data_IF_135308391990
#
_entry.id   IF_135308391990
#
_cell.length_a   1.000
_cell.length_b   1.000
_cell.length_c   1.000
_cell.angle_alpha   90.00
_cell.angle_beta   90.00
_cell.angle_gamma   90.00
#
_symmetry.space_group_name_H-M   'P 1'
#
loop_
_entity.id
_entity.type
_entity.pdbx_description
1 polymer ?
#
# COMPACT_ATOMS: atom_id res chain seq x y z
N UNK A 1 26.16 -52.28 -60.98
CA UNK A 1 25.09 -51.10 -60.37
C UNK A 1 25.84 -49.77 -60.34
N UNK A 2 25.53 -48.61 -61.22
CA UNK A 2 26.01 -47.08 -61.36
C UNK A 2 26.36 -46.62 -60.32
N UNK A 3 27.76 -46.11 -60.82
CA UNK A 3 27.97 -45.59 -58.81
C UNK A 3 27.25 -44.24 -59.29
N UNK A 4 26.79 -43.70 -60.59
CA UNK A 4 26.00 -42.40 -60.72
C UNK A 4 24.65 -42.36 -59.85
N UNK A 5 23.81 -43.52 -60.24
CA UNK A 5 23.03 -43.24 -59.21
C UNK A 5 22.72 -43.27 -57.62
N UNK A 6 24.03 -43.90 -57.26
CA UNK A 6 24.31 -43.76 -55.58
C UNK A 6 24.45 -42.65 -55.21
N UNK A 7 25.75 -42.33 -56.10
CA UNK A 7 25.97 -40.53 -55.64
C UNK A 7 24.60 -39.51 -55.70
N UNK A 8 23.89 -39.97 -56.82
CA UNK A 8 22.20 -39.13 -56.77
C UNK A 8 21.08 -39.16 -55.63
N UNK A 9 21.09 -40.33 -55.38
CA UNK A 9 20.21 -40.62 -54.18
C UNK A 9 21.15 -39.86 -52.88
N UNK A 10 22.22 -39.91 -52.18
CA UNK A 10 23.07 -39.48 -51.74
C UNK A 10 22.34 -37.70 -51.36
N UNK A 11 22.74 -37.35 -52.42
CA UNK A 11 22.82 -36.18 -53.04
C UNK A 11 21.11 -35.75 -52.31
N UNK A 12 20.20 -36.25 -53.42
CA UNK A 12 18.57 -36.57 -52.99
C UNK A 12 17.93 -36.19 -51.46
N UNK A 13 18.95 -37.59 -50.58
CA UNK A 13 18.66 -37.95 -49.47
C UNK A 13 19.26 -36.48 -48.43
N UNK A 14 20.56 -36.13 -48.49
CA UNK A 14 21.12 -35.07 -47.71
C UNK A 14 20.36 -33.59 -48.33
N UNK A 15 19.41 -33.51 -49.40
CA UNK A 15 18.59 -32.47 -49.25
C UNK A 15 17.21 -32.81 -48.69
N UNK A 16 16.75 -33.88 -48.53
CA UNK A 16 15.44 -34.24 -47.98
C UNK A 16 15.48 -34.24 -46.37
N UNK A 17 16.76 -34.16 -45.79
CA UNK A 17 17.42 -34.31 -44.42
C UNK A 17 17.53 -33.17 -43.98
N UNK A 18 17.94 -32.00 -44.79
CA UNK A 18 18.08 -30.88 -44.47
C UNK A 18 16.86 -29.69 -44.04
N UNK A 19 15.96 -30.01 -44.32
CA UNK A 19 14.93 -28.95 -43.70
C UNK A 19 13.74 -30.01 -43.08
N UNK A 20 14.09 -30.51 -41.96
CA UNK A 20 13.43 -30.72 -41.09
C UNK A 20 13.03 -29.16 -40.32
N UNK A 21 12.03 -28.66 -41.02
CA UNK A 21 11.06 -27.72 -40.16
C UNK A 21 10.80 -27.91 -38.54
N UNK A 22 11.76 -27.30 -37.96
CA UNK A 22 11.42 -27.43 -36.53
C UNK A 22 9.72 -26.98 -36.44
N UNK A 23 9.51 -27.99 -35.92
CA UNK A 23 7.94 -27.61 -35.70
C UNK A 23 7.64 -26.68 -34.30
N UNK A 24 6.67 -25.89 -34.68
CA UNK A 24 6.53 -24.86 -33.70
C UNK A 24 5.98 -25.82 -32.84
N UNK A 25 6.70 -25.77 -31.66
CA UNK A 25 5.90 -26.57 -30.26
C UNK A 25 5.92 -25.33 -29.55
N UNK A 26 4.45 -25.29 -28.93
CA UNK A 26 3.63 -24.59 -27.61
C UNK A 26 4.94 -25.44 -26.23
N UNK A 27 4.94 -24.36 -25.74
CA UNK A 27 5.69 -24.41 -24.26
C UNK A 27 4.87 -23.76 -23.18
N UNK A 28 4.72 -24.50 -21.99
CA UNK A 28 4.08 -23.74 -21.17
C UNK A 28 5.27 -23.29 -19.89
N UNK A 29 4.99 -21.33 -20.19
CA UNK A 29 5.42 -20.59 -19.44
C UNK A 29 4.64 -19.41 -18.33
N UNK A 30 5.62 -19.44 -17.28
CA UNK A 30 5.17 -18.25 -16.05
C UNK A 30 5.79 -17.60 -15.85
N UNK A 31 5.07 -15.98 -15.81
CA UNK A 31 5.84 -15.16 -15.53
C UNK A 31 5.85 -14.56 -13.67
N UNK A 32 7.05 -14.52 -13.58
CA UNK A 32 6.72 -13.85 -12.15
C UNK A 32 7.32 -12.84 -11.83
N UNK A 33 7.40 -11.39 -10.93
CA UNK A 33 7.39 -10.37 -11.04
C UNK A 33 7.44 -10.07 -9.72
N UNK A 34 9.49 -9.25 -9.80
CA UNK A 34 9.78 -8.77 -8.18
C UNK A 34 9.50 -7.29 -8.82
N UNK A 35 9.26 -5.92 -7.64
CA UNK A 35 9.67 -4.83 -7.70
C UNK A 35 10.86 -4.62 -6.93
N UNK A 36 11.65 -3.97 -7.87
CA UNK A 36 13.08 -3.24 -6.61
C UNK A 36 12.41 -1.93 -6.82
N UNK A 37 12.54 -1.82 -5.28
CA UNK A 37 11.85 -0.49 -4.49
C UNK A 37 13.54 0.33 -3.67
N UNK A 38 13.47 1.00 -3.63
CA UNK A 38 14.63 2.05 -2.86
C UNK A 38 13.81 3.24 -1.93
N UNK A 39 13.52 2.93 -1.01
CA UNK A 39 12.43 3.35 0.13
C UNK A 39 13.58 4.36 1.01
N UNK A 40 13.50 5.67 1.28
CA UNK A 40 14.26 6.36 2.25
C UNK A 40 13.95 6.39 3.90
N UNK A 41 12.97 5.40 4.20
CA UNK A 41 12.12 4.96 5.28
C UNK A 41 12.03 3.29 5.70
N UNK A 42 13.25 3.10 4.78
CA UNK A 42 13.28 1.23 4.57
C UNK A 42 13.15 0.47 5.90
N UNK A 43 13.71 1.33 6.67
CA UNK A 43 14.30 0.76 8.22
C UNK A 43 13.08 1.28 9.15
N UNK A 44 12.18 1.88 8.70
CA UNK A 44 10.74 2.04 9.94
C UNK A 44 10.24 0.64 9.75
N UNK A 45 10.32 -0.03 10.61
CA UNK A 45 9.25 -1.14 11.14
C UNK A 45 9.98 -2.92 10.47
N UNK A 46 9.11 -3.61 10.97
CA UNK A 46 10.01 -5.29 10.69
C UNK A 46 9.77 -5.80 9.45
N UNK A 47 8.87 -5.51 8.93
CA UNK A 47 8.77 -5.66 7.09
C UNK A 47 9.36 -4.53 6.34
N UNK A 48 10.22 -4.85 5.36
CA UNK A 48 11.02 -4.54 3.82
C UNK A 48 12.01 -3.56 4.59
N UNK A 49 12.95 -3.91 5.72
CA UNK A 49 13.87 -3.23 6.52
C UNK A 49 15.14 -3.35 6.07
N UNK A 50 15.48 -4.27 4.17
CA UNK A 50 16.10 -3.67 3.67
C UNK A 50 15.20 -3.25 2.49
N UNK A 51 16.54 -1.95 1.96
CA UNK A 51 15.88 -1.72 -0.03
C UNK A 51 15.87 -3.22 -0.51
N UNK A 52 15.43 -2.76 -1.43
CA UNK A 52 15.53 -3.88 -3.19
C UNK A 52 14.62 -5.06 -2.70
N UNK A 53 14.10 -5.51 -4.30
CA UNK A 53 13.41 -7.07 -4.54
C UNK A 53 12.58 -7.07 -3.34
N UNK A 54 10.87 -6.67 -3.72
CA UNK A 54 9.63 -7.58 -3.18
C UNK A 54 8.74 -7.93 -4.42
N UNK A 55 7.98 -8.54 -4.25
CA UNK A 55 6.75 -9.12 -4.77
C UNK A 55 5.72 -8.32 -5.30
N UNK A 56 5.38 -8.39 -6.49
CA UNK A 56 4.88 -7.55 -7.28
C UNK A 56 3.17 -7.50 -7.32
N UNK A 57 3.02 -7.13 -5.93
CA UNK A 57 1.50 -8.42 -5.50
C UNK A 57 0.35 -7.92 -6.41
N UNK A 58 -0.05 -8.90 -7.11
CA UNK A 58 -1.48 -8.15 -7.89
C UNK A 58 -1.49 -7.16 -9.12
N UNK A 59 -0.09 -7.65 -9.29
CA UNK A 59 0.50 -6.38 -10.66
C UNK A 59 -0.37 -6.61 -11.90
N UNK A 60 -0.47 -5.43 -12.48
CA UNK A 60 -0.45 -5.78 -14.51
C UNK A 60 -0.01 -6.41 -14.96
N UNK A 61 0.07 -7.22 -15.77
CA UNK A 61 1.00 -7.72 -16.60
C UNK A 61 0.49 -7.58 -17.93
N UNK A 62 1.13 -7.15 -19.25
CA UNK A 62 0.67 -7.93 -20.30
C UNK A 62 1.08 -8.25 -21.30
N UNK A 63 1.57 -9.43 -21.85
CA UNK A 63 2.65 -10.37 -23.01
C UNK A 63 1.32 -10.34 -23.93
N UNK A 64 2.42 -9.77 -25.31
CA UNK A 64 2.40 -9.83 -26.46
C UNK A 64 3.02 -10.50 -27.35
N UNK A 65 2.61 -11.21 -28.51
CA UNK A 65 3.02 -11.69 -29.50
C UNK A 65 3.74 -10.83 -30.05
N UNK A 66 4.93 -10.67 -30.62
CA UNK A 66 5.82 -10.08 -31.33
C UNK A 66 5.17 -10.51 -33.00
N UNK A 67 4.98 -11.47 -32.72
CA UNK A 67 4.97 -11.73 -34.60
C UNK A 67 3.62 -11.59 -35.05
N UNK A 68 2.50 -11.61 -34.05
CA UNK A 68 0.86 -11.14 -34.86
C UNK A 68 0.48 -10.24 -34.17
N UNK A 69 1.12 -9.75 -32.88
CA UNK A 69 0.74 -8.06 -31.61
C UNK A 69 -0.77 -8.70 -31.42
N UNK A 70 -1.17 -9.78 -31.13
CA UNK A 70 -1.58 -10.41 -30.31
C UNK A 70 -1.82 -10.67 -28.52
N UNK A 71 -2.38 -9.99 -27.43
CA UNK A 71 -2.11 -9.71 -26.75
C UNK A 71 -2.34 -11.79 -25.78
N UNK A 72 -1.13 -12.10 -25.88
CA UNK A 72 -1.69 -14.14 -25.43
C UNK A 72 -1.80 -14.08 -23.61
N UNK A 73 -1.50 -12.42 -22.54
CA UNK A 73 -1.75 -12.62 -21.34
C UNK A 73 -2.21 -10.92 -21.35
N UNK A 74 -3.38 -10.52 -20.75
CA UNK A 74 -3.45 -9.04 -19.83
C UNK A 74 -4.16 -9.61 -18.91
N UNK A 75 -4.02 -9.29 -18.10
CA UNK A 75 -4.07 -9.76 -16.86
C UNK A 75 -3.48 -9.61 -15.23
N UNK A 76 -4.09 -9.87 -14.22
CA UNK A 76 -3.55 -9.93 -12.62
C UNK A 76 -2.46 -10.86 -12.07
N UNK A 77 -0.95 -10.69 -11.80
CA UNK A 77 -0.24 -11.49 -11.46
C UNK A 77 -0.94 -11.94 -10.55
N UNK A 78 -0.79 -13.26 -9.43
CA UNK A 78 -0.45 -13.34 -8.27
C UNK A 78 -0.84 -11.89 -7.12
N UNK A 79 -1.79 -12.65 -6.01
CA UNK A 79 -1.56 -11.71 -4.45
C UNK A 79 -0.50 -12.14 -3.68
N UNK A 80 -0.07 -13.26 -3.79
CA UNK A 80 0.52 -14.53 -2.87
C UNK A 80 1.88 -15.05 -3.45
N UNK A 81 3.10 -15.15 -2.71
CA UNK A 81 4.42 -15.37 -3.45
C UNK A 81 5.15 -14.71 -4.30
N UNK A 82 5.27 -14.71 -5.24
CA UNK A 82 6.48 -14.05 -5.74
C UNK A 82 5.56 -13.49 -7.49
N UNK A 83 4.42 -12.95 -6.80
CA UNK A 83 3.17 -12.48 -8.05
C UNK A 83 3.74 -12.95 -9.29
N UNK A 84 2.92 -14.21 -9.83
CA UNK A 84 3.14 -14.93 -11.06
C UNK A 84 1.57 -14.76 -11.86
N UNK A 85 1.99 -14.87 -13.20
CA UNK A 85 0.65 -15.10 -14.02
C UNK A 85 0.14 -16.75 -13.78
N UNK A 86 -0.89 -17.01 -14.46
CA UNK A 86 -1.17 -18.86 -14.28
C UNK A 86 0.17 -19.04 -15.60
N UNK A 87 0.24 -20.29 -15.68
CA UNK A 87 0.73 -20.75 -17.11
C UNK A 87 0.20 -20.43 -18.60
N UNK A 88 1.07 -19.91 -19.35
CA UNK A 88 0.56 -19.28 -20.26
C UNK A 88 0.94 -20.57 -21.77
N UNK A 89 0.66 -20.65 -22.94
CA UNK A 89 1.51 -21.73 -23.79
C UNK A 89 2.08 -20.33 -25.13
N UNK A 90 3.08 -20.03 -25.03
CA UNK A 90 4.01 -19.95 -25.90
C UNK A 90 4.46 -20.99 -27.06
N UNK A 91 4.39 -20.29 -28.39
CA UNK A 91 5.32 -20.46 -29.55
C UNK A 91 6.60 -20.34 -29.52
N UNK A 92 7.53 -21.28 -29.19
CA UNK A 92 8.94 -21.11 -29.49
C UNK A 92 9.43 -20.34 -31.24
N UNK A 93 8.62 -20.60 -31.87
CA UNK A 93 9.34 -19.71 -32.92
C UNK A 93 8.73 -18.37 -32.89
N UNK A 94 8.26 -17.91 -31.91
CA UNK A 94 7.96 -16.03 -31.89
C UNK A 94 8.55 -15.48 -30.79
N UNK A 95 8.78 -14.24 -30.41
CA UNK A 95 9.15 -13.27 -29.55
C UNK A 95 8.00 -12.78 -28.94
N UNK A 96 7.97 -12.47 -27.45
CA UNK A 96 6.82 -11.95 -26.53
C UNK A 96 7.82 -10.51 -26.01
N UNK A 97 6.65 -9.55 -25.76
CA UNK A 97 6.83 -8.08 -25.18
C UNK A 97 5.78 -8.14 -24.09
N UNK A 98 6.99 -8.09 -22.91
CA UNK A 98 6.10 -8.30 -21.66
C UNK A 98 6.38 -6.89 -20.89
N UNK A 99 5.15 -6.36 -20.53
CA UNK A 99 4.93 -4.98 -20.29
C UNK A 99 4.15 -5.29 -18.87
N UNK A 100 4.44 -4.38 -17.69
CA UNK A 100 3.61 -4.13 -16.49
C UNK A 100 3.54 -2.49 -16.38
N UNK A 101 1.97 -2.30 -15.60
CA UNK A 101 1.55 -1.09 -15.27
C UNK A 101 1.90 -1.04 -13.94
N UNK A 102 1.82 0.35 -13.80
CA UNK A 102 1.90 0.89 -12.13
C UNK A 102 0.39 0.63 -11.74
N UNK A 103 -0.11 -0.57 -12.02
CA UNK A 103 -1.69 -0.82 -11.59
C UNK A 103 -1.31 -2.29 -10.85
N UNK A 104 -2.23 -2.38 -9.54
CA UNK A 104 -2.45 -3.95 -8.89
C UNK A 104 -3.71 -3.94 -8.58
N UNK A 105 -4.07 -5.37 -8.14
CA UNK A 105 -5.03 -5.71 -7.84
C UNK A 105 -5.17 -6.57 -6.74
N UNK A 106 -5.82 -6.67 -5.49
CA UNK A 106 -5.57 -7.14 -4.06
C UNK A 106 -6.36 -8.37 -4.33
N UNK A 107 -6.24 -10.04 -3.35
CA UNK A 107 -7.45 -10.89 -3.21
C UNK A 107 -8.79 -10.28 -2.97
N UNK A 108 -9.11 -8.79 -2.74
CA UNK A 108 -10.40 -8.37 -2.33
C UNK A 108 -10.79 -7.69 -3.61
N UNK A 109 -10.40 -8.13 -4.72
CA UNK A 109 -10.91 -6.70 -5.66
C UNK A 109 -10.78 -5.49 -6.18
N UNK A 110 -10.22 -4.95 -4.47
CA UNK A 110 -9.22 -3.37 -5.11
C UNK A 110 -8.59 -3.37 -5.84
N UNK A 111 -8.33 -2.50 -6.86
CA UNK A 111 -7.84 -1.77 -7.48
C UNK A 111 -6.34 -0.59 -7.16
N UNK A 112 -5.48 -0.57 -7.02
CA UNK A 112 -4.58 0.40 -6.89
C UNK A 112 -4.08 0.92 -8.23
N UNK A 113 -4.17 2.20 -8.65
CA UNK A 113 -3.60 3.11 -9.84
C UNK A 113 -2.81 3.80 -9.28
N UNK A 114 -1.43 3.72 -9.72
CA UNK A 114 -0.48 5.03 -9.46
C UNK A 114 -0.14 5.71 -10.77
N UNK A 115 -0.49 7.19 -11.21
CA UNK A 115 -0.19 7.77 -12.31
C UNK A 115 1.05 9.08 -12.36
N UNK A 116 1.93 9.06 -12.93
CA UNK A 116 3.33 9.81 -13.14
C UNK A 116 2.94 11.54 -12.86
N UNK A 117 1.59 11.82 -12.84
CA UNK A 117 1.07 13.52 -13.09
C UNK A 117 -0.07 13.54 -12.34
N UNK A 118 0.27 15.30 -11.89
CA UNK A 118 -1.66 14.82 -11.15
C UNK A 118 -2.39 15.80 -11.51
N UNK A 119 -2.73 15.97 -13.44
CA UNK A 119 -3.69 16.11 -14.17
C UNK A 119 -4.12 14.76 -15.25
N UNK A 120 -2.97 13.92 -15.02
CA UNK A 120 -3.19 12.75 -16.32
C UNK A 120 -3.51 11.46 -15.47
N UNK A 121 -4.43 10.51 -16.28
CA UNK A 121 -4.58 8.97 -15.84
C UNK A 121 -3.29 8.16 -16.63
N UNK A 122 -2.66 8.27 -17.11
CA UNK A 122 -1.01 8.20 -17.70
C UNK A 122 -0.77 7.32 -16.87
N UNK A 123 -1.00 5.61 -16.34
CA UNK A 123 0.11 4.51 -15.69
C UNK A 123 1.07 4.98 -16.76
N UNK A 124 2.31 4.51 -15.67
CA UNK A 124 3.47 4.11 -15.92
C UNK A 124 3.12 2.86 -16.61
N UNK A 125 3.82 2.90 -17.84
CA UNK A 125 4.01 1.51 -18.34
C UNK A 125 5.73 0.91 -18.58
N UNK A 126 6.13 -0.19 -17.86
CA UNK A 126 7.15 -0.51 -18.05
C UNK A 126 7.56 -1.60 -19.33
N UNK A 127 8.33 -1.62 -20.57
CA UNK A 127 8.23 -3.13 -20.98
C UNK A 127 9.88 -3.73 -20.18
N UNK A 128 9.38 -4.94 -19.80
CA UNK A 128 10.27 -5.69 -18.94
C UNK A 128 11.30 -6.72 -19.84
N UNK A 129 11.07 -7.27 -20.94
CA UNK A 129 11.43 -8.07 -22.10
C UNK A 129 10.99 -7.86 -23.37
N UNK A 130 11.62 -7.21 -24.18
CA UNK A 130 11.09 -7.21 -25.91
C UNK A 130 11.05 -8.05 -26.48
N UNK A 131 11.72 -9.37 -26.34
CA UNK A 131 11.96 -10.00 -27.19
C UNK A 131 12.20 -11.44 -27.01
N UNK A 132 11.96 -11.66 -25.43
CA UNK A 132 11.71 -13.25 -24.86
C UNK A 132 11.40 -13.93 -25.74
N UNK A 133 12.18 -15.08 -26.31
CA UNK A 133 12.00 -16.37 -26.83
C UNK A 133 11.81 -18.04 -25.89
N UNK A 134 10.59 -18.48 -26.34
CA UNK A 134 10.55 -19.45 -25.05
C UNK A 134 11.34 -20.72 -25.27
N UNK A 135 11.82 -21.69 -24.37
CA UNK A 135 12.34 -22.87 -25.07
C UNK A 135 11.57 -23.84 -24.57
N UNK A 136 12.03 -25.07 -25.04
CA UNK A 136 11.18 -26.33 -24.48
C UNK A 136 11.80 -27.22 -23.45
N UNK A 137 10.76 -26.94 -22.44
CA UNK A 137 10.98 -27.69 -20.99
C UNK A 137 11.25 -26.92 -20.18
N UNK A 138 11.52 -25.69 -20.09
CA UNK A 138 11.71 -24.68 -18.96
C UNK A 138 10.17 -24.12 -18.21
N UNK A 139 10.18 -23.97 -16.87
CA UNK A 139 9.36 -22.97 -16.11
C UNK A 139 10.49 -21.70 -16.22
N UNK A 140 10.17 -20.86 -16.60
CA UNK A 140 11.13 -19.01 -16.32
C UNK A 140 10.45 -18.45 -15.17
N UNK A 141 11.49 -18.45 -14.63
CA UNK A 141 11.02 -17.18 -13.59
C UNK A 141 11.64 -15.94 -13.82
N UNK A 142 11.02 -15.70 -13.93
CA UNK A 142 11.84 -13.71 -14.24
C UNK A 142 11.40 -13.07 -12.93
N UNK A 143 13.02 -13.00 -12.64
CA UNK A 143 12.85 -11.72 -11.50
C UNK A 143 13.25 -10.66 -12.13
N UNK A 144 12.19 -9.49 -12.20
CA UNK A 144 12.35 -8.61 -12.73
C UNK A 144 13.02 -8.19 -11.77
N UNK A 145 14.14 -7.16 -11.85
CA UNK A 145 15.10 -6.40 -11.29
C UNK A 145 14.61 -4.86 -11.97
N UNK A 146 13.97 -3.92 -11.34
CA UNK A 146 13.45 -2.81 -11.93
C UNK A 146 14.83 -1.94 -12.54
N UNK A 147 15.55 -2.31 -13.10
CA UNK A 147 16.61 -1.44 -12.98
C UNK A 147 16.91 -0.30 -13.32
N UNK A 148 15.29 0.71 -13.35
CA UNK A 148 15.55 1.83 -13.15
C UNK A 148 14.33 2.32 -11.92
N UNK A 149 14.66 2.55 -11.36
CA UNK A 149 13.42 2.67 -9.63
C UNK A 149 12.56 4.29 -10.73
N UNK A 150 11.18 3.68 -10.99
CA UNK A 150 10.60 4.79 -10.52
C UNK A 150 9.67 5.09 -9.41
N UNK A 151 9.09 6.67 -9.45
CA UNK A 151 7.98 6.66 -7.82
C UNK A 151 7.05 5.81 -7.61
N UNK A 152 6.54 5.56 -8.92
CA UNK A 152 5.63 4.62 -9.65
C UNK A 152 5.44 3.68 -8.79
N UNK A 153 6.50 2.79 -9.05
CA UNK A 153 7.04 1.30 -8.66
C UNK A 153 7.01 1.22 -7.21
N UNK A 154 7.80 2.18 -6.38
CA UNK A 154 7.62 2.36 -4.73
C UNK A 154 6.31 2.93 -4.35
N UNK A 155 5.89 3.36 -5.15
CA UNK A 155 4.29 3.62 -4.51
C UNK A 155 3.38 2.20 -5.02
N UNK A 156 3.43 2.04 -5.82
CA UNK A 156 2.74 0.95 -6.00
C UNK A 156 2.87 -0.61 -5.22
N UNK A 157 4.21 -0.84 -5.27
CA UNK A 157 4.60 -1.78 -4.11
C UNK A 157 3.89 -1.84 -2.44
N UNK A 158 4.12 -0.55 -2.14
CA UNK A 158 3.67 0.05 -0.40
C UNK A 158 2.28 -0.18 -0.90
N UNK A 159 1.77 0.73 -1.36
CA UNK A 159 0.13 1.03 -1.74
C UNK A 159 -0.20 -0.80 -1.77
N UNK A 160 0.07 -1.61 -2.68
CA UNK A 160 -0.60 -2.94 -3.18
C UNK A 160 -0.41 -4.03 -1.92
N UNK A 161 0.96 -3.94 -1.51
CA UNK A 161 1.05 -4.95 -0.01
C UNK A 161 0.42 -4.08 0.86
N UNK A 162 0.25 -2.92 1.30
CA UNK A 162 -0.61 -2.70 2.20
C UNK A 162 -2.14 -3.15 2.20
N UNK A 163 -2.78 -3.20 1.14
CA UNK A 163 -4.41 -3.39 0.82
C UNK A 163 -4.31 -5.11 0.80
N UNK A 164 -3.02 -5.58 0.28
CA UNK A 164 -3.19 -7.09 0.34
C UNK A 164 -3.27 -7.83 1.81
N UNK A 165 -2.46 -7.25 2.64
CA UNK A 165 -2.11 -7.62 4.42
C UNK A 165 -3.91 -6.76 5.26
N UNK A 166 -3.81 -6.01 4.81
CA UNK A 166 -5.13 -5.13 5.70
C UNK A 166 -6.05 -4.48 4.82
N UNK A 167 -7.08 -5.25 3.88
CA UNK A 167 -7.67 -4.36 3.46
C UNK A 167 -9.20 -3.37 4.32
N UNK A 168 -8.55 -3.79 5.20
CA UNK A 168 -9.99 -3.00 5.91
C UNK A 168 -11.37 -3.72 5.91
N UNK A 169 -11.19 -5.11 5.25
CA UNK A 169 -12.52 -5.11 4.50
C UNK A 169 -13.41 -4.63 3.44
N UNK A 170 -12.85 -3.90 2.93
CA UNK A 170 -12.88 -3.24 1.50
C UNK A 170 -12.82 -4.11 0.24
N UNK A 171 -14.25 -3.95 -0.43
CA UNK A 171 -13.98 -4.83 -1.66
C UNK A 171 -14.13 -4.24 -3.36
N UNK A 172 -13.44 -4.55 -4.12
CA UNK A 172 -13.65 -4.06 -5.34
C UNK A 172 -13.54 -2.08 -5.63
N UNK A 173 -12.71 -1.77 -4.74
CA UNK A 173 -12.80 -0.35 -4.42
C UNK A 173 -11.66 0.12 -5.42
N UNK A 174 -11.21 1.17 -5.86
CA UNK A 174 -10.33 1.88 -6.73
C UNK A 174 -9.73 3.08 -5.53
N UNK A 175 -8.29 3.15 -6.17
CA UNK A 175 -7.51 3.35 -5.37
C UNK A 175 -6.55 4.59 -6.03
N UNK A 176 -6.87 5.96 -6.23
CA UNK A 176 -5.50 6.90 -7.20
C UNK A 176 -5.04 7.48 -5.92
N UNK A 177 -3.76 7.10 -6.91
CA UNK A 177 -2.67 7.83 -6.07
C UNK A 177 -1.65 8.29 -7.63
N UNK A 178 -1.11 9.70 -7.16
CA UNK A 178 -0.65 10.56 -8.12
C UNK A 178 1.06 10.68 -7.83
N UNK A 179 1.64 10.43 -8.28
CA UNK A 179 3.22 10.76 -7.91
C UNK A 179 3.80 12.26 -7.87
N UNK A 180 3.28 13.06 -8.20
CA UNK A 180 3.01 14.56 -8.21
C UNK A 180 2.16 15.19 -7.77
N UNK A 181 2.31 16.57 -7.27
CA UNK A 181 1.19 17.11 -6.81
C UNK A 181 1.05 18.22 -7.64
N UNK A 182 -0.25 19.10 -7.47
CA UNK A 182 -0.63 20.16 -8.38
C UNK A 182 0.38 21.26 -7.61
N UNK A 183 0.61 22.49 -8.40
CA UNK A 183 1.99 23.35 -8.23
C UNK A 183 1.69 24.37 -6.92
N UNK A 184 0.10 24.13 -6.88
CA UNK A 184 -0.26 25.51 -5.93
C UNK A 184 -0.70 24.59 -4.51
N UNK A 185 0.07 23.14 -4.49
CA UNK A 185 -0.15 22.48 -3.09
C UNK A 185 0.63 21.92 -2.59
N UNK A 186 1.08 22.07 -1.27
CA UNK A 186 2.16 21.55 -0.31
C UNK A 186 2.19 20.14 0.30
N UNK A 187 3.01 19.62 0.53
CA UNK A 187 3.15 18.36 0.71
C UNK A 187 2.00 17.27 -0.07
N UNK A 188 2.02 15.78 0.82
CA UNK A 188 1.44 14.80 0.27
C UNK A 188 -0.28 15.24 0.93
N UNK A 189 -1.04 14.88 0.45
CA UNK A 189 -2.01 14.82 0.56
C UNK A 189 -3.89 13.91 0.15
N UNK A 190 -5.03 13.61 0.15
CA UNK A 190 -5.48 12.97 -0.38
C UNK A 190 -6.91 14.36 -0.78
N UNK A 191 -7.49 14.71 -1.51
CA UNK A 191 -8.09 15.55 -1.89
C UNK A 191 -9.24 14.80 -1.88
N UNK A 192 -10.70 15.30 -1.91
CA UNK A 192 -12.03 15.19 -1.49
C UNK A 192 -12.47 14.38 -2.32
N UNK A 193 -12.34 14.19 -3.55
CA UNK A 193 -12.87 12.77 -4.47
C UNK A 193 -12.11 11.65 -4.01
N UNK A 194 -11.30 11.50 -3.02
CA UNK A 194 -10.35 10.30 -2.76
C UNK A 194 -9.15 10.02 -3.62
N UNK A 195 -8.59 10.82 -4.18
CA UNK A 195 -7.86 11.02 -4.85
C UNK A 195 -6.26 11.17 -4.11
N UNK A 196 -5.31 10.38 -3.64
CA UNK A 196 -4.39 10.91 -2.77
C UNK A 196 -3.27 11.46 -4.03
N UNK A 197 -2.46 12.48 -3.61
CA UNK A 197 -1.44 13.33 -4.62
C UNK A 197 -0.10 13.29 -3.36
N UNK A 198 0.67 12.66 -3.63
CA UNK A 198 2.48 12.37 -3.03
C UNK A 198 3.57 13.64 -3.76
N UNK A 199 4.16 14.34 -2.73
CA UNK A 199 5.31 14.70 -3.09
C UNK A 199 6.44 14.24 -3.07
N UNK A 200 6.98 14.67 -3.11
CA UNK A 200 8.93 13.89 -3.06
C UNK A 200 8.88 13.01 -2.03
N UNK A 201 8.77 13.68 -0.92
CA UNK A 201 8.62 13.05 0.83
C UNK A 201 8.13 11.51 0.78
N UNK A 202 6.77 11.99 0.32
CA UNK A 202 6.01 10.51 0.83
C UNK A 202 6.11 9.26 -0.57
N UNK A 203 6.24 9.73 -2.08
CA UNK A 203 6.46 8.53 -2.86
C UNK A 203 7.41 7.92 -2.48
N UNK A 204 8.66 8.18 -2.08
CA UNK A 204 10.12 7.65 -1.79
C UNK A 204 9.81 6.93 -0.37
N UNK A 205 8.84 7.21 0.70
CA UNK A 205 8.42 6.89 1.85
C UNK A 205 7.44 5.95 1.79
N UNK A 206 7.96 4.17 2.34
CA UNK A 206 6.62 3.49 2.58
C UNK A 206 5.57 3.74 3.29
N UNK A 207 5.78 4.44 4.01
CA UNK A 207 5.39 4.92 5.54
C UNK A 207 4.32 5.94 5.38
N UNK A 208 5.28 6.93 4.21
CA UNK A 208 4.59 8.17 3.41
C UNK A 208 3.30 7.23 2.62
N UNK A 209 3.58 6.87 1.95
CA UNK A 209 2.75 6.59 0.67
C UNK A 209 1.60 5.41 1.57
N UNK A 210 1.59 4.89 2.51
CA UNK A 210 0.96 4.38 3.23
C UNK A 210 -0.25 4.84 4.17
N UNK A 211 0.24 5.73 5.14
CA UNK A 211 -0.60 6.87 5.87
C UNK A 211 -1.57 7.52 4.89
N UNK A 212 -1.01 8.09 3.76
CA UNK A 212 -2.19 8.80 2.56
C UNK A 212 -3.01 7.24 2.47
N UNK A 213 -2.54 6.41 2.29
CA UNK A 213 -3.44 5.67 1.87
C UNK A 213 -4.54 4.62 2.97
N UNK A 214 -4.15 5.32 3.95
CA UNK A 214 -4.91 4.99 5.60
C UNK A 214 -6.13 5.62 5.46
N UNK A 215 -5.72 7.29 5.16
CA UNK A 215 -6.83 8.25 4.87
C UNK A 215 -8.29 8.07 3.90
N UNK A 216 -7.34 7.21 2.62
CA UNK A 216 -8.44 6.65 1.81
C UNK A 216 -9.04 5.71 1.77
N UNK A 217 -8.35 4.46 2.97
CA UNK A 217 -9.08 3.32 3.53
C UNK A 217 -10.05 3.48 4.78
N UNK A 218 -10.19 4.63 4.97
CA UNK A 218 -10.82 5.51 6.28
C UNK A 218 -11.93 6.17 5.09
N UNK A 219 -11.63 6.49 4.39
CA UNK A 219 -12.81 7.66 3.62
C UNK A 219 -14.01 6.29 2.59
N UNK A 220 -13.14 5.58 1.89
CA UNK A 220 -13.87 4.15 1.29
C UNK A 220 -14.78 3.85 2.40
N UNK A 221 -14.36 3.35 3.53
CA UNK A 221 -14.99 3.00 4.44
C UNK A 221 -16.35 3.28 4.78
N UNK A 222 -15.97 4.86 5.04
CA UNK A 222 -17.23 5.76 5.07
C UNK A 222 -17.94 5.98 4.45
N UNK A 223 -17.83 5.18 3.21
CA UNK A 223 -19.06 5.78 2.32
C UNK A 223 -18.35 6.87 1.40
N UNK A 224 -16.94 6.82 1.38
CA UNK A 224 -16.61 8.16 0.58
C UNK A 224 -16.79 9.56 1.17
N UNK A 225 -16.94 9.62 2.20
CA UNK A 225 -17.25 10.63 3.42
C UNK A 225 -16.00 11.14 3.71
N UNK A 226 -15.75 11.81 4.12
CA UNK A 226 -13.90 12.16 4.52
C UNK A 226 -13.77 12.25 5.82
N UNK A 227 -14.72 12.80 6.31
CA UNK A 227 -14.47 13.13 8.12
C UNK A 227 -14.51 14.87 8.01
N UNK A 228 -14.81 15.07 9.31
CA UNK A 228 -14.86 16.33 9.40
C UNK A 228 -13.21 16.61 10.26
N UNK A 229 -12.32 17.41 9.68
CA UNK A 229 -11.44 17.52 10.49
C UNK A 229 -11.32 19.02 10.91
N UNK A 230 -10.14 19.21 12.14
CA UNK A 230 -10.35 20.71 12.45
C UNK A 230 -8.77 20.71 12.54
N UNK A 231 -8.22 21.26 12.04
CA UNK A 231 -6.60 21.41 12.17
C UNK A 231 -6.81 22.98 12.74
N UNK A 232 -7.26 24.13 12.94
CA UNK A 232 -7.67 25.10 13.63
C UNK A 232 -7.03 25.74 15.53
N UNK A 233 -6.71 24.54 15.88
CA UNK A 233 -5.94 24.83 16.92
C UNK A 233 -4.86 25.98 17.20
N UNK A 234 -5.03 27.19 17.60
CA UNK A 234 -3.99 28.51 17.68
C UNK A 234 -3.69 28.50 19.05
N UNK A 235 -4.32 27.84 20.16
CA UNK A 235 -3.82 27.55 21.41
C UNK A 235 -2.68 28.57 21.71
N UNK A 236 -2.53 29.03 22.74
CA UNK A 236 -1.05 30.06 22.95
C UNK A 236 -0.62 29.81 24.40
N UNK A 237 -0.47 27.68 24.78
CA UNK A 237 0.29 27.26 25.91
C UNK A 237 1.07 26.64 25.39
N UNK A 238 2.15 27.12 26.06
CA UNK A 238 3.37 26.40 25.81
C UNK A 238 3.90 24.96 25.30
N UNK A 239 3.10 24.70 24.29
CA UNK A 239 2.98 23.43 23.08
C UNK A 239 3.64 24.08 21.82
N UNK A 240 5.16 23.68 21.96
CA UNK A 240 6.41 24.49 20.84
C UNK A 240 5.78 24.56 19.99
N UNK A 241 4.74 23.37 18.92
CA UNK A 241 4.53 23.83 17.56
C UNK A 241 3.00 24.35 17.56
N UNK A 242 2.40 24.93 16.39
CA UNK A 242 1.19 24.98 16.05
C UNK A 242 0.86 23.79 15.45
N UNK A 243 -0.71 24.41 15.49
CA UNK A 243 -1.78 22.46 15.20
C UNK A 243 -1.64 22.28 13.82
N UNK A 244 -0.77 23.13 12.86
CA UNK A 244 -0.91 22.58 11.39
C UNK A 244 0.56 21.66 11.17
N UNK A 245 1.23 21.44 11.92
CA UNK A 245 2.06 20.85 11.77
C UNK A 245 2.02 19.45 11.99
N UNK A 246 1.25 18.86 12.37
CA UNK A 246 1.12 17.19 12.95
C UNK A 246 2.35 17.21 13.49
N UNK A 247 3.14 16.87 14.79
CA UNK A 247 4.10 17.02 15.44
C UNK A 247 3.67 16.13 16.63
N UNK A 248 4.21 15.66 17.19
CA UNK A 248 4.89 14.63 18.11
C UNK A 248 3.91 15.68 19.48
N UNK A 249 4.11 16.97 19.80
CA UNK A 249 4.59 18.00 20.56
C UNK A 249 3.27 19.32 20.16
N UNK A 250 2.26 18.74 18.98
CA UNK A 250 1.11 19.10 18.68
C UNK A 250 0.14 19.51 19.78
N UNK A 251 -0.67 20.03 20.17
CA UNK A 251 -1.72 20.46 20.23
C UNK A 251 -3.11 20.33 19.17
N UNK A 252 -3.97 19.50 19.02
CA UNK A 252 -4.93 19.11 18.01
C UNK A 252 -6.33 18.92 18.80
N UNK A 253 -7.30 19.39 17.55
CA UNK A 253 -8.43 19.14 17.98
C UNK A 253 -8.73 17.69 17.76
N UNK A 254 -9.30 16.54 18.24
CA UNK A 254 -9.68 15.18 18.56
C UNK A 254 -10.11 14.74 16.98
N UNK A 255 -10.84 15.19 16.29
CA UNK A 255 -11.03 15.51 14.95
C UNK A 255 -10.15 14.74 13.97
N UNK A 256 -9.07 15.83 14.08
CA UNK A 256 -7.62 16.15 13.24
C UNK A 256 -7.05 15.10 13.86
N UNK A 257 -6.77 14.81 15.09
CA UNK A 257 -6.07 13.84 15.64
C UNK A 257 -6.28 12.32 15.18
N UNK A 258 -7.53 12.55 15.67
CA UNK A 258 -8.02 10.31 15.56
C UNK A 258 -8.13 10.72 14.07
N UNK A 259 -8.22 11.54 13.14
CA UNK A 259 -8.11 11.21 11.50
C UNK A 259 -6.72 10.60 11.36
N UNK A 260 -5.40 11.41 11.82
CA UNK A 260 -4.23 11.36 11.75
C UNK A 260 -3.71 9.95 12.28
N UNK A 261 -4.02 10.19 13.30
CA UNK A 261 -3.74 8.69 14.21
C UNK A 261 -4.18 7.47 13.61
N UNK A 262 -5.12 7.18 12.85
CA UNK A 262 -6.03 6.49 12.00
C UNK A 262 -4.94 5.94 11.01
N UNK A 263 -4.81 6.95 10.36
CA UNK A 263 -3.95 6.73 9.20
C UNK A 263 -2.06 6.19 9.59
N UNK A 264 -1.58 6.84 10.52
CA UNK A 264 -0.52 6.66 11.17
C UNK A 264 -0.85 4.59 11.66
N UNK A 265 -2.00 4.59 12.24
CA UNK A 265 -2.12 3.27 12.32
C UNK A 265 -2.11 2.09 11.53
N UNK A 266 -2.84 2.62 10.13
CA UNK A 266 -2.86 1.68 8.81
C UNK A 266 -1.53 1.40 8.93
N UNK A 267 -0.52 2.57 8.69
CA UNK A 267 1.06 2.55 8.44
C UNK A 267 1.50 1.44 9.20
N UNK A 268 1.31 1.48 10.67
CA UNK A 268 2.00 0.75 11.67
C UNK A 268 1.90 -0.34 11.35
N UNK A 269 0.38 -0.86 11.54
CA UNK A 269 0.33 -2.37 11.50
C UNK A 269 0.48 -2.80 9.82
N UNK A 270 0.41 -2.40 8.94
CA UNK A 270 1.00 -2.37 7.69
C UNK A 270 2.76 -3.24 7.94
N UNK A 271 3.66 -2.32 8.03
CA UNK A 271 4.66 -2.29 8.59
C UNK A 271 5.42 -3.04 9.40
N UNK A 272 4.71 -3.10 10.46
CA UNK A 272 5.32 -4.15 12.05
C UNK A 272 4.63 -5.31 12.07
N UNK A 273 5.33 -6.18 12.69
CA UNK A 273 4.78 -7.66 13.06
C UNK A 273 4.02 -7.77 14.55
N UNK A 274 2.63 -7.45 14.09
CA UNK A 274 1.45 -7.34 15.26
C UNK A 274 1.55 -8.77 16.29
N UNK A 275 2.88 -9.37 16.13
CA UNK A 275 3.29 -10.46 17.11
C UNK A 275 4.04 -9.43 17.97
N UNK A 276 5.13 -8.92 18.11
CA UNK A 276 5.97 -8.15 18.94
C UNK A 276 4.81 -7.28 19.55
N UNK A 277 5.61 -6.78 21.05
CA UNK A 277 5.05 -6.05 21.90
C UNK A 277 5.27 -4.49 21.42
N UNK A 278 6.31 -4.12 20.93
CA UNK A 278 7.36 -2.81 20.00
C UNK A 278 6.66 -2.75 18.86
N UNK A 279 6.25 -1.73 18.40
CA UNK A 279 6.03 -1.07 17.10
C UNK A 279 6.59 0.05 16.66
N UNK A 280 7.38 0.24 15.49
CA UNK A 280 8.08 1.31 14.96
C UNK A 280 7.33 2.13 14.09
N UNK A 281 7.26 3.43 13.85
CA UNK A 281 6.75 4.42 13.34
C UNK A 281 7.72 5.36 13.01
N UNK A 282 8.45 5.93 12.32
CA UNK A 282 9.57 7.27 12.19
C UNK A 282 10.31 6.93 12.96
N UNK A 283 11.20 5.93 13.16
CA UNK A 283 12.29 5.83 14.24
C UNK A 283 11.58 5.92 15.96
N UNK A 284 10.11 5.91 15.89
CA UNK A 284 9.45 6.05 17.22
C UNK A 284 9.15 4.66 17.85
N UNK A 285 8.92 4.55 19.07
CA UNK A 285 8.74 3.19 19.63
C UNK A 285 7.00 3.53 19.93
N UNK A 286 6.10 3.09 19.23
CA UNK A 286 4.75 3.63 19.26
C UNK A 286 3.85 2.50 20.75
N UNK A 287 5.12 1.80 21.11
CA UNK A 287 4.49 0.44 22.52
C UNK A 287 5.19 1.39 23.92
N UNK A 288 6.41 1.42 24.18
CA UNK A 288 6.81 0.89 25.67
C UNK A 288 8.40 1.41 25.74
N UNK A 289 8.56 2.14 24.69
CA UNK A 289 10.32 2.49 25.08
C UNK A 289 10.24 3.68 25.86
N UNK A 290 11.47 3.67 26.52
CA UNK A 290 11.66 5.38 27.19
C UNK A 290 11.21 6.37 26.31
N UNK A 291 11.39 6.36 25.31
CA UNK A 291 10.86 7.56 24.72
C UNK A 291 9.69 7.96 24.69
N UNK A 292 8.51 6.74 24.65
CA UNK A 292 7.11 7.47 24.48
C UNK A 292 6.19 8.15 26.34
N UNK A 293 6.80 7.47 27.26
CA UNK A 293 5.86 7.97 28.31
C UNK A 293 6.67 9.08 28.95
N UNK A 294 8.13 9.60 28.74
CA UNK A 294 8.23 11.16 29.59
C UNK A 294 8.02 12.38 28.26
N UNK A 295 8.01 12.37 27.38
CA UNK A 295 8.17 13.24 26.69
C UNK A 295 6.73 13.77 25.69
N UNK A 296 5.18 12.89 25.49
CA UNK A 296 4.50 12.91 24.99
C UNK A 296 3.43 13.49 25.91
N UNK A 297 3.00 13.18 26.87
CA UNK A 297 1.93 13.77 27.84
C UNK A 297 2.15 14.75 28.81
N UNK A 298 3.54 15.05 28.74
CA UNK A 298 4.61 16.30 29.51
C UNK A 298 4.55 17.21 29.09
N UNK A 299 4.52 17.16 27.81
CA UNK A 299 5.03 18.63 26.88
C UNK A 299 4.03 19.41 26.74
N UNK A 300 2.92 18.77 27.22
CA UNK A 300 1.74 20.21 26.66
C UNK A 300 1.42 19.65 28.10
N UNK A 301 1.51 20.97 29.09
CA UNK A 301 0.84 20.90 30.39
C UNK A 301 -0.73 20.29 30.54
N UNK A 302 -1.19 19.45 31.45
CA UNK A 302 -2.72 19.22 32.26
C UNK A 302 -3.25 20.29 32.12
N UNK A 303 -4.78 20.58 32.52
CA UNK A 303 -5.54 19.73 31.52
C UNK A 303 -5.65 20.17 29.99
N UNK A 304 -5.25 19.40 28.99
CA UNK A 304 -5.17 19.58 27.56
C UNK A 304 -6.78 20.09 27.07
N UNK A 305 -8.02 19.85 27.92
CA UNK A 305 -9.03 20.27 27.57
C UNK A 305 -9.61 19.44 26.14
N UNK A 306 -9.11 17.83 26.68
CA UNK A 306 -10.21 17.22 25.51
C UNK A 306 -9.59 17.41 23.93
N UNK A 307 -8.16 17.52 24.34
CA UNK A 307 -7.14 17.77 23.45
C UNK A 307 -6.17 16.39 23.60
N UNK A 308 -5.65 15.97 22.32
CA UNK A 308 -4.43 15.03 22.18
C UNK A 308 -3.91 15.20 21.10
N UNK A 309 -2.72 14.16 20.76
CA UNK A 309 -2.36 14.62 18.86
C UNK A 309 -2.51 13.24 18.30
N UNK A 310 -2.22 13.27 17.36
CA UNK A 310 -2.39 11.80 16.06
C UNK A 310 -1.58 10.73 16.82
N UNK A 311 -0.60 10.93 17.90
CA UNK A 311 0.67 9.78 17.78
C UNK A 311 -0.53 9.36 19.26
N UNK A 312 -1.33 9.68 20.08
CA UNK A 312 -1.82 9.37 20.94
C UNK A 312 -3.01 8.12 20.57
N UNK A 313 -3.65 8.66 19.53
CA UNK A 313 -4.62 7.99 18.74
C UNK A 313 -4.05 6.89 18.23
N UNK A 314 -3.15 6.94 17.21
CA UNK A 314 -2.03 5.85 16.77
C UNK A 314 -1.81 4.68 17.94
N UNK A 315 -1.52 5.09 19.15
CA UNK A 315 -1.04 4.38 20.08
C UNK A 315 -2.12 3.58 20.71
N UNK A 316 -3.15 4.24 20.81
CA UNK A 316 -4.39 4.09 20.85
C UNK A 316 -5.20 2.92 20.32
N UNK A 317 -5.10 3.07 18.84
CA UNK A 317 -5.86 2.48 18.23
C UNK A 317 -4.89 0.71 17.89
N UNK A 318 -3.36 1.04 18.33
CA UNK A 318 -2.41 -0.03 18.02
C UNK A 318 -2.60 -1.25 18.94
N UNK A 319 -2.87 -0.23 20.57
CA UNK A 319 -2.92 -1.30 21.52
C UNK A 319 -4.81 -2.00 21.26
N UNK A 320 -5.75 -1.31 21.04
CA UNK A 320 -7.09 -2.12 20.61
C UNK A 320 -6.32 -3.07 19.61
N UNK A 321 -5.98 -2.90 18.79
CA UNK A 321 -5.58 -3.59 17.65
C UNK A 321 -4.64 -5.12 17.80
N UNK A 322 -3.52 -4.69 19.14
CA UNK A 322 -2.32 -5.79 19.21
C UNK A 322 -2.70 -6.73 20.59
N UNK A 323 -2.88 -5.63 21.76
CA UNK A 323 -3.21 -6.08 23.13
C UNK A 323 -4.72 -6.09 23.35
N UNK A 324 -5.68 -6.44 22.62
CA UNK A 324 -7.33 -6.56 22.86
C UNK A 324 -7.30 -7.60 21.51
N UNK A 325 -6.91 -7.69 20.51
CA UNK A 325 -6.70 -8.44 20.02
C UNK A 325 -7.98 -7.95 18.56
N UNK A 326 -8.19 -6.98 18.77
CA UNK A 326 -9.14 -6.29 17.33
C UNK A 326 -8.92 -6.07 16.42
N UNK A 327 -9.27 -6.80 15.42
CA UNK A 327 -9.38 -6.77 14.13
C UNK A 327 -9.18 -5.54 13.10
N UNK A 328 -8.11 -5.21 12.23
CA UNK A 328 -8.34 -3.91 11.42
C UNK A 328 -9.47 -3.50 10.78
N UNK A 329 -10.19 -4.46 10.14
CA UNK A 329 -11.44 -3.54 9.73
C UNK A 329 -12.44 -3.68 11.07
N UNK A 330 -12.33 -4.46 12.18
CA UNK A 330 -13.25 -3.58 13.57
C UNK A 330 -13.11 -2.35 13.58
N UNK A 331 -11.24 -1.89 13.73
CA UNK A 331 -10.98 -0.35 14.04
C UNK A 331 -12.10 0.27 13.27
N UNK A 332 -11.97 -0.04 11.50
CA UNK A 332 -12.44 1.12 10.29
C UNK A 332 -14.04 1.12 10.26
N UNK A 333 -14.36 -0.08 11.06
CA UNK A 333 -16.05 -0.23 11.43
C UNK A 333 -16.43 0.69 12.19
N UNK A 334 -15.33 1.09 13.56
CA UNK A 334 -16.10 1.72 14.51
C UNK A 334 -15.48 3.50 14.39
N UNK A 335 -14.85 3.63 13.40
CA UNK A 335 -14.44 4.25 12.33
C UNK A 335 -15.35 5.14 11.94
N UNK A 336 -15.75 4.23 10.74
CA UNK A 336 -17.35 4.70 10.20
C UNK A 336 -18.24 4.80 10.93
N UNK A 337 -18.93 3.57 11.84
CA UNK A 337 -19.72 4.12 12.93
C UNK A 337 -19.85 5.11 13.50
N UNK A 338 -18.93 5.93 14.30
CA UNK A 338 -18.58 7.30 14.36
C UNK A 338 -19.23 8.34 13.83
N UNK A 339 -19.60 8.22 12.94
CA UNK A 339 -19.94 8.80 11.62
C UNK A 339 -19.13 10.22 11.39
N UNK A 340 -17.72 10.44 11.46
CA UNK A 340 -16.74 11.48 11.38
C UNK A 340 -17.25 12.77 10.36
N UNK A 341 -18.27 12.88 9.41
CA UNK A 341 -18.59 14.15 9.11
C UNK A 341 -19.31 14.58 9.63
N UNK A 342 -20.08 14.21 11.10
CA UNK A 342 -20.72 14.70 11.59
C UNK A 342 -20.43 15.77 12.98
N UNK A 343 -18.68 15.41 13.39
CA UNK A 343 -18.18 15.88 13.93
C UNK A 343 -18.06 17.84 14.13
N UNK A 344 -18.53 18.42 13.30
CA UNK A 344 -18.27 19.60 12.93
C UNK A 344 -18.70 20.33 13.99
N UNK A 345 -17.84 21.35 14.91
CA UNK A 345 -18.53 21.94 16.25
C UNK A 345 -18.91 20.89 17.30
N UNK A 346 -19.06 19.83 16.99
CA UNK A 346 -19.01 18.42 18.64
C UNK A 346 -17.06 17.95 18.66
N UNK A 347 -16.11 18.70 18.03
CA UNK A 347 -14.29 18.57 18.43
C UNK A 347 -14.10 17.72 19.40
N UNK A 348 -15.35 18.37 20.57
CA UNK A 348 -14.96 17.76 21.98
C UNK A 348 -15.62 16.67 22.28
N UNK A 349 -16.64 16.24 21.45
CA UNK A 349 -16.96 14.67 21.19
C UNK A 349 -17.21 13.39 21.09
N UNK A 350 -15.83 13.75 20.35
CA UNK A 350 -15.31 12.70 18.99
C UNK A 350 -14.96 11.45 19.93
N UNK A 351 -14.57 11.19 20.76
CA UNK A 351 -14.02 10.13 21.99
C UNK A 351 -15.63 9.63 22.35
N UNK A 352 -16.35 10.68 22.46
CA UNK A 352 -17.63 9.55 23.09
C UNK A 352 -18.66 8.86 21.64
N UNK A 353 -18.13 9.44 20.49
CA UNK A 353 -18.86 8.84 19.14
C UNK A 353 -18.36 7.46 19.14
N UNK A 354 -16.56 7.30 18.90
CA UNK A 354 -15.88 6.55 18.89
C UNK A 354 -16.41 5.44 20.00
N UNK A 355 -15.91 5.70 21.09
CA UNK A 355 -16.69 4.77 22.31
C UNK A 355 -17.89 3.97 22.07
N UNK A 356 -19.37 4.95 21.85
CA UNK A 356 -20.09 4.28 21.16
C UNK A 356 -20.36 3.45 20.23
N UNK A 357 -18.89 4.11 18.99
CA UNK A 357 -19.10 2.92 18.17
C UNK A 357 -18.63 1.68 18.36
N UNK A 358 -17.34 2.11 18.94
CA UNK A 358 -16.73 0.88 19.69
C UNK A 358 -17.87 -0.39 20.70
N UNK A 359 -18.34 0.17 21.43
CA UNK A 359 -20.34 -0.75 22.04
C UNK A 359 -20.51 -1.63 21.24
N UNK A 360 -20.87 -0.58 20.27
CA UNK A 360 -22.07 -1.27 18.98
C UNK A 360 -21.05 -2.58 17.97
N UNK A 361 -19.99 -2.08 18.25
CA UNK A 361 -18.86 -3.15 17.61
C UNK A 361 -18.66 -4.15 18.36
N UNK A 362 -19.41 -4.62 19.54
CA UNK A 362 -18.51 -5.38 20.71
C UNK A 362 -17.52 -5.41 21.73
N UNK A 363 -16.82 -4.07 21.44
CA UNK A 363 -15.87 -3.32 22.14
C UNK A 363 -16.73 -2.96 23.85
N UNK A 364 -16.19 -3.88 24.78
CA UNK A 364 -17.06 -3.43 26.09
C UNK A 364 -16.39 -1.89 26.37
N UNK A 365 -16.83 -1.16 26.76
CA UNK A 365 -16.35 -0.28 27.72
C UNK A 365 -14.84 -0.15 28.81
N UNK A 366 -15.01 -1.59 29.34
CA UNK A 366 -13.72 -1.74 30.40
C UNK A 366 -12.36 -1.60 29.10
N UNK A 367 -12.75 -2.79 28.24
CA UNK A 367 -11.70 -2.51 27.39
C UNK A 367 -11.24 -1.11 26.83
N UNK A 368 -11.93 -0.32 26.34
CA UNK A 368 -11.48 0.73 25.73
C UNK A 368 -11.49 1.84 26.92
N UNK A 369 -11.90 2.26 28.12
CA UNK A 369 -11.46 2.51 28.73
C UNK A 369 -10.38 2.78 29.37
N UNK A 370 -9.52 1.61 29.66
CA UNK A 370 -8.55 0.70 30.03
C UNK A 370 -7.56 1.07 29.13
N UNK A 371 -7.70 1.03 27.81
CA UNK A 371 -6.37 1.77 27.11
C UNK A 371 -6.51 3.28 26.86
N UNK A 372 -7.76 3.94 26.68
CA UNK A 372 -7.73 5.10 27.13
C UNK A 372 -7.25 5.93 27.77
N UNK A 373 -6.97 5.55 28.95
CA UNK A 373 -6.49 5.65 30.26
C UNK A 373 -5.26 5.73 30.45
N UNK A 374 -4.70 4.54 29.70
CA UNK A 374 -2.87 4.29 29.45
C UNK A 374 -2.91 5.47 28.52
N UNK A 375 -3.20 5.94 27.60
CA UNK A 375 -2.84 6.45 26.00
C UNK A 375 -3.06 7.79 25.76
N UNK A 376 -3.61 8.35 26.80
CA UNK A 376 -3.77 9.64 26.94
C UNK A 376 -4.96 10.16 26.08
N UNK A 377 -5.96 9.28 25.53
CA UNK A 377 -7.25 9.63 24.71
C UNK A 377 -8.20 9.74 25.66
N UNK A 378 -8.26 9.53 26.72
CA UNK A 378 -9.54 9.67 27.62
C UNK A 378 -9.06 11.27 28.10
N UNK A 379 -8.64 12.06 27.72
CA UNK A 379 -8.50 13.13 28.86
C UNK A 379 -9.86 14.39 28.73
N UNK A 380 -10.82 13.98 28.39
CA UNK A 380 -11.94 14.57 28.10
C UNK A 380 -12.81 14.38 29.64
N UNK A 381 -13.13 14.97 30.23
CA UNK A 381 -13.73 15.12 31.17
C UNK A 381 -15.11 14.54 31.18
N UNK A 382 -15.39 13.65 32.16
CA UNK A 382 -16.74 13.22 32.97
C UNK A 382 -17.19 14.35 33.86
N UNK A 383 -18.45 15.19 33.75
CA UNK A 383 -19.33 15.73 34.33
C UNK A 383 -18.42 17.37 34.93
#
# INVERSE_FOLDING_TARGET
MNKFAIRLLASLIFLLLGFAATASANVSVRFCFILDTDYEDYDDGDYWTEGWNHAAYGIRAKVIDNNTDDAVFDGWAGTTGLACTSYLSLNTNHTYLVRLYSKAKDDNDNIVHVFQSYSGENLHQQTVDWEYAPTVGTTKLYTYEIINQEHETNVLAAASFALSEHPAGLSGKNFYLHTQIPPDENGAYMASDGTIFLDQTCKDAKTGTTHELGHLVGLRRNGNQGGYKNYGDTGDDNCTSLATDHRLNSREWQSAAVNEGLAHFYTTVTWNDGTENDCEFRDKDCQGGSDYQVDWLNQCNPPLGSRGNEFDWLRFWWDLHHSASISVQTIFSIWNDANPDTWSGLEYYVYKYLRNAAAANGITNAVWDYWGGINGVDHGIWP
#
